data_IF_444398558049
#
_entry.id   IF_444398558049
#
_cell.length_a   1.000
_cell.length_b   1.000
_cell.length_c   1.000
_cell.angle_alpha   90.00
_cell.angle_beta   90.00
_cell.angle_gamma   90.00
#
_symmetry.space_group_name_H-M   'P 1'
#
loop_
_entity.id
_entity.type
_entity.pdbx_description
1 polymer ?
#
# COMPACT_ATOMS: atom_id res chain seq x y z
N UNK A 1 39.80 1.53 24.60
CA UNK A 1 38.86 3.28 24.28
C UNK A 1 38.43 2.49 23.02
N UNK A 2 37.13 2.22 22.94
CA UNK A 2 36.65 2.09 21.77
C UNK A 2 34.88 2.62 21.70
N UNK A 3 34.90 3.68 21.36
CA UNK A 3 34.36 4.84 21.33
C UNK A 3 34.25 5.57 19.88
N UNK A 4 32.87 5.70 19.34
CA UNK A 4 32.52 6.43 17.89
C UNK A 4 32.65 5.50 16.46
N UNK A 5 31.57 4.43 16.72
CA UNK A 5 30.81 3.87 15.32
C UNK A 5 29.47 3.81 15.50
N UNK A 6 29.02 4.75 16.39
CA UNK A 6 27.49 4.48 16.92
C UNK A 6 26.58 5.51 15.70
N UNK A 7 27.26 7.15 15.64
CA UNK A 7 26.79 8.08 14.98
C UNK A 7 26.41 7.83 13.58
N UNK A 8 27.57 7.48 12.89
CA UNK A 8 27.20 7.17 11.26
C UNK A 8 26.13 6.71 10.98
N UNK A 9 25.65 5.55 11.15
CA UNK A 9 24.44 4.72 11.23
C UNK A 9 23.23 5.42 11.45
N UNK A 10 22.70 5.94 12.39
CA UNK A 10 21.59 6.26 12.94
C UNK A 10 21.46 7.68 12.12
N UNK A 11 22.48 8.54 11.37
CA UNK A 11 22.47 9.88 10.15
C UNK A 11 22.17 8.96 9.14
N UNK A 12 22.23 7.60 8.88
CA UNK A 12 22.05 6.96 7.40
C UNK A 12 20.76 6.44 7.23
N UNK A 13 20.03 5.76 8.11
CA UNK A 13 18.86 5.65 8.63
C UNK A 13 17.83 6.48 8.68
N UNK A 14 18.05 7.84 9.26
CA UNK A 14 17.03 9.35 9.02
C UNK A 14 17.44 9.47 7.82
N UNK A 15 18.26 9.67 7.22
CA UNK A 15 18.20 9.82 6.09
C UNK A 15 17.72 9.01 4.93
N UNK A 16 17.81 7.80 5.18
CA UNK A 16 16.44 6.65 4.47
C UNK A 16 15.47 6.89 4.96
N UNK A 17 14.78 7.48 5.82
CA UNK A 17 13.56 7.75 6.39
C UNK A 17 12.89 8.73 5.96
N UNK A 18 13.81 9.39 5.68
CA UNK A 18 13.04 11.42 5.20
C UNK A 18 13.45 11.31 3.50
N UNK A 19 14.07 10.55 2.75
CA UNK A 19 13.87 10.31 1.11
C UNK A 19 12.52 9.68 1.06
N UNK A 20 12.24 8.53 1.86
CA UNK A 20 10.65 7.90 2.22
C UNK A 20 9.37 8.53 2.54
N UNK A 21 9.38 9.32 3.57
CA UNK A 21 8.14 10.28 3.72
C UNK A 21 8.72 11.54 4.13
N UNK A 22 7.38 12.21 2.87
CA UNK A 22 7.57 13.65 2.13
C UNK A 22 6.89 14.10 3.16
N UNK A 23 7.24 15.85 3.45
CA UNK A 23 5.86 16.55 4.33
C UNK A 23 6.00 17.73 2.87
N UNK A 24 4.29 18.08 2.69
CA UNK A 24 4.13 19.23 2.08
C UNK A 24 3.16 20.33 3.45
N UNK A 25 3.93 21.57 3.29
CA UNK A 25 3.24 22.61 4.04
C UNK A 25 2.59 23.47 3.45
N UNK A 26 1.30 23.77 3.92
CA UNK A 26 0.57 24.77 3.19
C UNK A 26 0.32 25.91 4.59
N UNK A 27 0.81 27.36 4.29
CA UNK A 27 -0.50 28.06 5.04
C UNK A 27 -0.95 29.14 4.24
N UNK A 28 -2.05 29.59 5.17
CA UNK A 28 -3.08 30.70 4.75
C UNK A 28 -2.85 32.11 5.19
N UNK A 29 -2.99 33.31 4.57
CA UNK A 29 -2.73 34.68 4.98
C UNK A 29 -3.27 34.83 6.31
N UNK A 30 -4.62 34.20 6.73
CA UNK A 30 -5.75 33.98 8.02
C UNK A 30 -4.76 33.75 9.27
N UNK A 31 -3.30 32.77 8.80
CA UNK A 31 -3.32 31.81 10.05
C UNK A 31 -3.03 30.52 9.81
N UNK A 32 -4.21 30.34 9.13
CA UNK A 32 -4.43 28.42 8.64
C UNK A 32 -3.48 27.83 8.23
N UNK A 33 -2.94 26.61 8.66
CA UNK A 33 -2.13 25.96 8.29
C UNK A 33 -2.10 24.50 7.67
N UNK A 34 -1.53 23.67 7.31
CA UNK A 34 -1.93 22.11 6.85
C UNK A 34 -0.57 21.36 6.31
N UNK A 35 -0.45 20.54 7.21
CA UNK A 35 0.80 19.54 6.94
C UNK A 35 0.22 18.46 6.18
N UNK A 36 0.67 17.75 5.06
CA UNK A 36 0.55 16.57 4.45
C UNK A 36 1.89 15.93 4.39
N UNK A 37 1.79 15.08 4.90
CA UNK A 37 3.02 14.11 5.42
C UNK A 37 2.69 12.65 4.35
N UNK A 38 3.13 12.36 3.24
CA UNK A 38 2.92 10.74 2.94
C UNK A 38 4.21 9.95 2.71
N UNK A 39 4.50 8.81 3.25
CA UNK A 39 5.37 7.59 3.46
C UNK A 39 5.39 6.40 2.45
N UNK A 40 5.76 6.47 1.28
CA UNK A 40 5.88 4.92 0.78
C UNK A 40 7.23 3.85 1.57
N UNK A 41 5.88 3.01 1.80
CA UNK A 41 6.79 1.86 2.28
C UNK A 41 7.77 0.94 1.43
N UNK A 42 8.69 1.12 1.06
CA UNK A 42 10.05 0.77 0.27
C UNK A 42 10.59 -0.65 1.35
N UNK A 43 11.45 -1.52 0.69
CA UNK A 43 11.97 -2.13 1.68
C UNK A 43 12.81 -1.45 2.74
N UNK A 44 13.57 -0.89 2.28
CA UNK A 44 14.99 -0.05 2.79
C UNK A 44 14.32 1.16 4.11
N UNK A 45 13.02 1.58 3.67
CA UNK A 45 12.19 2.00 4.89
C UNK A 45 11.95 1.48 6.28
N UNK A 46 11.36 0.42 5.69
CA UNK A 46 11.13 -0.79 6.71
C UNK A 46 11.92 -1.12 7.54
N UNK A 47 13.38 -1.28 6.91
CA UNK A 47 14.40 -1.95 7.56
C UNK A 47 14.80 -1.02 8.69
N UNK A 48 14.92 0.12 7.68
CA UNK A 48 15.48 1.66 8.54
C UNK A 48 14.40 1.84 9.65
N UNK A 49 13.04 1.94 9.63
CA UNK A 49 12.10 1.95 10.50
C UNK A 49 11.96 0.60 11.46
N UNK A 50 12.30 -0.27 11.63
CA UNK A 50 11.89 -1.29 12.53
C UNK A 50 13.66 -1.27 13.28
N UNK A 51 14.63 -0.94 13.05
CA UNK A 51 15.62 -0.67 13.40
C UNK A 51 15.77 0.08 14.18
N UNK A 52 15.20 1.39 14.03
CA UNK A 52 14.93 2.84 14.80
C UNK A 52 13.94 2.36 15.80
N UNK A 53 13.02 1.90 15.75
CA UNK A 53 11.67 1.66 16.60
C UNK A 53 12.51 0.60 17.84
N UNK A 54 13.51 -0.47 17.40
CA UNK A 54 14.09 -1.35 18.34
C UNK A 54 14.97 -0.21 19.06
N UNK A 55 16.28 0.06 18.69
CA UNK A 55 16.86 1.03 19.44
C UNK A 55 16.26 2.06 19.94
N UNK A 56 15.33 2.72 19.95
CA UNK A 56 14.17 3.83 20.21
C UNK A 56 14.06 3.30 21.93
N UNK A 57 13.40 1.93 21.78
CA UNK A 57 12.98 0.86 22.56
C UNK A 57 13.30 0.05 23.51
N UNK A 58 14.61 -0.25 22.79
CA UNK A 58 15.85 -0.98 23.55
C UNK A 58 15.03 -2.95 23.41
N UNK A 59 14.40 -2.58 22.41
CA UNK A 59 14.01 -4.12 21.72
C UNK A 59 15.09 -4.92 21.97
N UNK A 60 14.79 -6.28 22.67
CA UNK A 60 15.52 -7.09 21.72
C UNK A 60 15.86 -7.86 20.47
N UNK A 61 16.51 -9.09 20.19
CA UNK A 61 16.16 -9.40 18.79
C UNK A 61 14.62 -9.95 18.33
N UNK A 62 14.29 -10.80 19.40
CA UNK A 62 13.13 -11.17 18.68
C UNK A 62 11.89 -10.69 19.15
N UNK A 63 11.58 -9.37 20.29
CA UNK A 63 10.99 -8.24 19.59
C UNK A 63 11.00 -7.29 18.87
N UNK A 64 12.40 -7.32 18.24
CA UNK A 64 12.98 -6.53 16.81
C UNK A 64 11.96 -7.69 15.67
N UNK A 65 11.79 -8.72 15.48
CA UNK A 65 11.44 -9.68 14.27
C UNK A 65 9.97 -9.74 14.74
N UNK A 66 9.53 -9.76 16.01
CA UNK A 66 7.86 -9.92 15.58
C UNK A 66 6.91 -8.44 15.89
N UNK A 67 8.00 -7.58 15.42
CA UNK A 67 7.59 -6.25 15.47
C UNK A 67 7.05 -6.25 13.56
N UNK A 68 8.50 -6.57 13.15
CA UNK A 68 8.63 -6.88 11.67
C UNK A 68 7.55 -7.32 11.21
N UNK A 69 7.26 -8.74 11.87
CA UNK A 69 5.91 -9.83 11.14
C UNK A 69 5.36 -8.90 11.55
N UNK A 70 4.64 -7.98 12.68
CA UNK A 70 3.78 -7.13 12.66
C UNK A 70 3.12 -6.38 11.40
N UNK A 71 4.28 -5.49 11.47
CA UNK A 71 4.13 -4.57 10.45
C UNK A 71 4.08 -5.21 8.70
N UNK A 72 5.02 -5.63 8.13
CA UNK A 72 5.21 -6.50 7.34
C UNK A 72 3.46 -7.03 6.66
N UNK A 73 2.67 -8.14 7.98
CA UNK A 73 1.58 -8.05 8.10
C UNK A 73 0.01 -7.34 7.86
N UNK A 74 0.55 -6.42 8.13
CA UNK A 74 -0.36 -5.12 8.51
C UNK A 74 -0.42 -4.52 6.72
N UNK A 75 0.68 -4.61 6.63
CA UNK A 75 1.33 -3.51 5.00
C UNK A 75 0.87 -4.35 3.49
N UNK A 76 0.80 -5.85 3.81
CA UNK A 76 0.28 -6.58 2.78
C UNK A 76 0.95 -6.68 1.34
N UNK A 77 2.56 -6.54 1.67
CA UNK A 77 3.17 -5.93 0.42
C UNK A 77 3.17 -6.86 -0.75
N UNK A 78 2.72 -8.09 -0.09
CA UNK A 78 2.79 -8.91 -1.67
C UNK A 78 1.28 -8.60 -2.64
N UNK A 79 0.21 -8.21 -2.08
CA UNK A 79 -0.69 -7.92 -2.80
C UNK A 79 -0.76 -5.98 -2.77
N UNK A 80 -0.45 -5.49 -2.34
CA UNK A 80 -0.63 -4.06 -2.39
C UNK A 80 0.57 -2.71 -2.50
N UNK A 81 0.42 -1.58 -2.52
CA UNK A 81 1.44 -1.22 -2.53
C UNK A 81 0.88 0.21 -1.80
N UNK A 82 1.39 -0.24 -0.21
CA UNK A 82 0.65 1.12 1.12
C UNK A 82 1.38 2.40 0.95
N UNK A 83 0.69 3.28 1.49
CA UNK A 83 1.36 4.66 1.67
C UNK A 83 0.26 5.23 2.40
N UNK A 84 1.28 5.54 3.35
CA UNK A 84 0.59 6.31 4.96
C UNK A 84 0.67 7.52 4.73
N UNK A 85 -0.63 8.22 5.04
CA UNK A 85 -0.69 9.68 4.94
C UNK A 85 -1.07 10.28 6.45
N UNK A 86 -0.81 11.05 6.59
CA UNK A 86 -0.92 11.58 7.86
C UNK A 86 -1.18 13.26 7.25
N UNK A 87 -1.99 14.16 7.91
CA UNK A 87 -2.49 15.31 7.93
C UNK A 87 -2.71 16.15 9.15
N UNK A 88 -1.60 17.53 9.36
CA UNK A 88 -2.10 17.78 10.71
C UNK A 88 -2.84 19.27 10.30
N UNK A 89 -4.40 19.60 10.37
CA UNK A 89 -5.06 20.91 9.95
C UNK A 89 -5.23 21.47 11.49
N UNK A 90 -4.44 22.27 11.10
CA UNK A 90 -4.97 23.53 11.96
C UNK A 90 -5.84 25.06 11.48
N UNK A 91 -6.72 24.78 10.48
CA UNK A 91 -7.01 25.74 9.72
C UNK A 91 -8.92 25.27 9.80
N UNK A 92 -9.44 25.77 9.05
CA UNK A 92 -10.94 25.29 8.62
C UNK A 92 -10.86 24.11 8.43
N UNK A 93 -12.22 23.14 8.82
CA UNK A 93 -12.26 21.97 8.91
C UNK A 93 -12.06 21.14 7.40
N UNK A 94 -11.38 19.61 7.15
CA UNK A 94 -11.66 19.59 5.99
C UNK A 94 -12.59 18.80 5.64
N UNK A 95 -12.76 18.41 4.80
CA UNK A 95 -14.08 17.10 4.11
C UNK A 95 -13.62 16.61 3.22
N UNK A 96 -13.18 15.40 3.94
CA UNK A 96 -12.50 14.30 2.74
C UNK A 96 -13.78 12.88 2.44
N UNK A 97 -14.29 13.19 2.56
CA UNK A 97 -15.48 11.58 1.84
C UNK A 97 -16.03 12.35 0.10
N UNK A 98 -15.85 11.21 -0.53
CA UNK A 98 -15.16 10.09 -0.31
C UNK A 98 -13.79 10.23 -0.48
N UNK A 99 -12.81 9.29 0.42
CA UNK A 99 -11.19 9.97 0.44
C UNK A 99 -10.73 9.08 -0.94
N UNK A 100 -11.01 8.38 -1.18
CA UNK A 100 -10.77 7.43 -2.49
C UNK A 100 -10.25 8.49 -4.02
N UNK A 101 -11.52 9.37 -4.04
CA UNK A 101 -11.92 9.78 -5.20
C UNK A 101 -11.03 11.30 -5.05
N UNK A 102 -10.35 11.28 -3.82
CA UNK A 102 -9.38 12.80 -3.91
C UNK A 102 -7.25 12.08 -4.32
N UNK A 103 -7.64 10.49 -4.66
CA UNK A 103 -6.24 10.10 -4.61
C UNK A 103 -5.79 9.39 -6.05
N UNK A 104 -4.96 9.45 -6.21
CA UNK A 104 -4.11 8.66 -7.67
C UNK A 104 -2.62 8.63 -7.19
N UNK A 105 -2.52 7.20 -7.49
CA UNK A 105 -1.29 6.61 -7.59
C UNK A 105 -0.77 6.42 -8.79
N UNK A 106 0.35 7.14 -9.60
CA UNK A 106 1.06 7.18 -10.83
C UNK A 106 2.40 6.31 -10.56
N UNK A 107 2.13 5.18 -11.22
CA UNK A 107 3.13 4.12 -11.58
C UNK A 107 3.79 3.82 -12.74
N UNK A 108 4.37 4.90 -13.38
CA UNK A 108 5.02 5.12 -14.52
C UNK A 108 3.85 6.01 -15.46
N UNK A 109 3.21 5.40 -16.47
CA UNK A 109 1.87 6.02 -17.31
C UNK A 109 0.80 5.32 -17.07
N UNK A 110 0.74 4.51 -15.82
CA UNK A 110 -0.34 3.67 -15.30
C UNK A 110 -1.06 4.53 -14.20
N UNK A 111 -2.18 4.78 -14.28
CA UNK A 111 -2.89 5.70 -12.92
C UNK A 111 -3.51 5.16 -12.17
N UNK A 112 -3.32 4.46 -11.07
CA UNK A 112 -4.23 3.40 -9.70
C UNK A 112 -5.37 4.62 -8.93
N UNK A 113 -6.26 4.15 -8.37
CA UNK A 113 -7.17 4.22 -7.48
C UNK A 113 -7.14 3.21 -6.66
N UNK A 114 -6.98 3.76 -5.30
CA UNK A 114 -7.12 2.88 -3.95
C UNK A 114 -7.72 1.80 -3.76
N UNK A 115 -7.29 0.53 -3.78
CA UNK A 115 -7.79 -0.34 -3.32
C UNK A 115 -8.96 -0.48 -2.11
N UNK A 116 -8.10 -0.26 -0.93
CA UNK A 116 -8.86 0.18 0.38
C UNK A 116 -7.83 1.22 1.11
N UNK A 117 -7.95 1.53 2.24
CA UNK A 117 -8.08 2.88 2.72
C UNK A 117 -8.93 3.16 4.70
N UNK A 118 -8.34 3.41 5.12
CA UNK A 118 -8.15 3.96 6.41
C UNK A 118 -9.48 4.82 6.33
N UNK A 119 -10.95 4.11 6.65
CA UNK A 119 -12.35 4.81 6.72
C UNK A 119 -12.15 6.18 7.74
N UNK A 120 -11.61 6.62 8.37
CA UNK A 120 -11.70 7.84 9.09
C UNK A 120 -11.31 8.56 8.69
N UNK A 121 -10.79 8.81 7.29
CA UNK A 121 -10.48 9.83 6.30
C UNK A 121 -11.71 10.38 5.91
N UNK A 122 -12.77 9.51 5.67
CA UNK A 122 -14.09 10.36 5.68
C UNK A 122 -14.94 10.86 6.27
N UNK A 123 -13.97 11.40 7.63
CA UNK A 123 -14.91 11.96 8.86
C UNK A 123 -14.50 13.14 8.76
N UNK A 124 -14.87 14.40 9.17
CA UNK A 124 -14.38 15.38 8.96
C UNK A 124 -13.85 15.64 9.65
N UNK A 125 -12.70 16.18 9.34
CA UNK A 125 -10.58 16.11 9.76
C UNK A 125 -11.04 18.15 10.56
N UNK A 126 -9.96 17.88 12.09
CA UNK A 126 -9.51 19.38 12.80
C UNK A 126 -8.62 18.43 13.18
N UNK A 127 -7.24 18.95 13.32
CA UNK A 127 -6.07 18.75 14.03
C UNK A 127 -5.60 17.13 13.18
N UNK A 128 -5.09 16.63 13.86
CA UNK A 128 -4.29 15.30 13.19
C UNK A 128 -4.92 13.91 12.65
N UNK A 129 -4.77 13.55 11.75
CA UNK A 129 -5.07 11.77 11.42
C UNK A 129 -4.22 11.97 10.60
N UNK A 130 -3.86 10.11 10.53
CA UNK A 130 -3.32 9.69 9.81
C UNK A 130 -3.48 8.04 9.43
N UNK A 131 -3.10 7.23 8.38
CA UNK A 131 -3.92 5.82 8.04
C UNK A 131 -3.08 5.63 6.65
N UNK A 132 -3.40 4.10 6.68
CA UNK A 132 -3.01 3.61 5.35
C UNK A 132 -3.89 3.60 4.10
N UNK A 133 -3.43 4.02 3.14
CA UNK A 133 -3.69 3.56 1.75
C UNK A 133 -2.82 2.52 0.99
N UNK A 134 -3.93 1.63 0.32
CA UNK A 134 -3.69 0.32 -0.07
C UNK A 134 -3.88 0.80 -1.84
N UNK A 135 -2.75 0.84 -2.52
CA UNK A 135 -3.01 0.63 -3.99
C UNK A 135 -2.91 -0.74 -4.54
N UNK A 136 -2.94 -1.38 -5.70
CA UNK A 136 -3.09 -2.74 -6.33
C UNK A 136 -1.73 -2.70 -6.63
N UNK A 137 -0.75 -3.89 -6.48
CA UNK A 137 0.21 -4.22 -7.02
C UNK A 137 0.42 -4.37 -8.17
N UNK A 138 -1.03 -5.56 -8.74
CA UNK A 138 -0.67 -6.29 -9.93
C UNK A 138 -1.76 -5.54 -10.69
N UNK A 139 -2.00 -5.50 -11.75
CA UNK A 139 -2.75 -5.10 -12.92
C UNK A 139 -3.95 -6.65 -12.88
N UNK A 140 -5.12 -6.30 -13.94
CA UNK A 140 -6.13 -7.53 -14.05
C UNK A 140 -5.57 -8.72 -13.91
N UNK A 141 -4.31 -8.63 -15.23
CA UNK A 141 -3.58 -9.87 -15.77
C UNK A 141 -3.07 -10.45 -14.67
N UNK A 142 -2.95 -10.51 -14.02
CA UNK A 142 -1.85 -10.85 -12.96
C UNK A 142 -0.04 -9.42 -13.00
N UNK A 143 0.33 -9.01 -13.79
CA UNK A 143 0.91 -8.16 -14.15
C UNK A 143 1.92 -7.31 -13.11
N UNK A 144 3.03 -7.43 -12.10
CA UNK A 144 2.99 -6.31 -11.05
C UNK A 144 3.00 -4.96 -11.91
N UNK A 145 2.68 -3.87 -11.22
CA UNK A 145 2.66 -2.39 -11.50
C UNK A 145 4.04 -1.99 -11.33
N UNK A 146 5.06 -2.09 -10.58
CA UNK A 146 6.25 -1.62 -10.35
C UNK A 146 7.36 -2.36 -10.78
N UNK A 147 7.11 -3.17 -12.40
CA UNK A 147 7.95 -3.48 -13.12
C UNK A 147 8.68 -3.06 -13.78
N UNK A 148 10.18 -2.92 -13.57
CA UNK A 148 10.89 -1.79 -14.58
C UNK A 148 10.40 -0.60 -14.49
N UNK A 149 9.64 -0.20 -13.36
CA UNK A 149 9.41 1.87 -12.58
C UNK A 149 10.30 2.13 -12.15
N UNK A 150 10.85 3.30 -12.22
CA UNK A 150 11.88 4.27 -12.04
C UNK A 150 11.22 5.13 -10.71
N UNK A 151 9.91 5.30 -11.06
CA UNK A 151 9.45 6.40 -9.73
C UNK A 151 7.85 6.00 -10.22
N UNK A 152 7.07 6.43 -8.22
CA UNK A 152 5.67 6.49 -8.17
C UNK A 152 5.23 7.72 -7.82
N UNK A 153 4.37 8.29 -8.09
CA UNK A 153 4.17 9.45 -7.95
C UNK A 153 2.68 9.45 -7.31
N UNK A 154 2.45 9.95 -6.01
CA UNK A 154 1.18 10.17 -5.08
C UNK A 154 0.58 11.60 -5.34
N UNK A 155 -0.51 11.27 -6.24
CA UNK A 155 -1.67 13.09 -6.20
C UNK A 155 -2.57 13.08 -5.07
N UNK A 156 -2.67 13.87 -4.41
CA UNK A 156 -3.49 14.00 -3.90
C UNK A 156 -4.43 15.57 -4.29
N UNK A 157 -6.03 15.42 -4.45
CA UNK A 157 -6.54 16.67 -4.98
C UNK A 157 -6.81 17.46 -3.97
N UNK A 158 -6.28 18.95 -3.89
CA UNK A 158 -6.12 20.12 -3.43
C UNK A 158 -7.32 20.24 -2.85
N UNK A 159 -8.57 19.76 -3.66
CA UNK A 159 -10.22 20.32 -2.92
C UNK A 159 -10.54 19.24 -1.62
N UNK A 160 -9.58 18.94 -0.93
CA UNK A 160 -9.56 18.43 0.63
C UNK A 160 -9.81 19.52 1.25
N UNK A 161 -9.10 21.16 1.35
CA UNK A 161 -9.05 21.73 2.11
C UNK A 161 -8.75 22.99 1.78
N UNK A 162 -9.58 24.42 2.35
CA UNK A 162 -9.40 25.62 1.66
C UNK A 162 -8.50 26.16 1.46
N UNK A 163 -7.13 26.00 2.36
CA UNK A 163 -5.97 26.18 2.22
C UNK A 163 -5.34 25.99 1.07
N UNK A 164 -5.34 24.82 0.43
CA UNK A 164 -4.87 24.27 -0.78
C UNK A 164 -5.52 24.56 -2.07
N UNK A 165 -6.63 25.61 -2.01
CA UNK A 165 -7.64 25.78 -3.11
C UNK A 165 -6.57 26.11 -4.29
N UNK A 166 -5.66 26.99 -4.17
CA UNK A 166 -4.77 27.67 -5.04
C UNK A 166 -3.98 26.78 -5.51
N UNK A 167 -3.83 25.28 -5.49
CA UNK A 167 -2.77 24.83 -6.40
C UNK A 167 -3.99 23.51 -7.05
N UNK A 168 -3.89 22.71 -8.07
CA UNK A 168 -4.74 21.28 -8.53
C UNK A 168 -4.54 20.28 -7.64
N UNK A 169 -3.15 19.82 -7.20
CA UNK A 169 -2.68 18.95 -6.53
C UNK A 169 -1.47 19.20 -5.84
N UNK A 170 -1.54 17.95 -4.28
CA UNK A 170 -0.21 18.34 -3.74
C UNK A 170 -0.10 16.51 -3.82
N UNK A 171 1.38 17.17 -5.10
CA UNK A 171 2.40 15.76 -5.36
C UNK A 171 3.58 15.23 -4.40
N UNK A 172 3.44 14.19 -4.07
CA UNK A 172 4.52 13.57 -3.98
C UNK A 172 5.31 12.18 -4.40
N UNK A 173 6.25 12.22 -4.75
CA UNK A 173 7.46 11.91 -6.17
C UNK A 173 8.64 10.98 -5.49
N UNK A 174 8.14 9.93 -5.30
CA UNK A 174 9.49 8.57 -5.02
C UNK A 174 10.19 7.74 -6.13
N UNK A 175 11.43 7.74 -5.93
CA UNK A 175 12.72 6.65 -6.99
C UNK A 175 12.26 5.39 -6.13
N UNK A 176 11.68 4.49 -7.27
CA UNK A 176 11.65 2.92 -6.52
C UNK A 176 12.26 2.30 -7.25
N UNK A 177 13.24 2.69 -8.33
CA UNK A 177 14.39 2.12 -9.36
C UNK A 177 15.17 1.28 -8.60
N UNK A 178 15.65 0.98 -7.49
CA UNK A 178 16.27 0.11 -6.00
C UNK A 178 15.21 -0.43 -5.30
N UNK A 179 14.00 -0.06 -5.14
CA UNK A 179 12.88 -1.00 -4.35
C UNK A 179 13.26 -2.04 -4.97
N UNK A 180 13.30 -3.29 -3.47
CA UNK A 180 13.30 -3.99 -3.92
C UNK A 180 12.72 -4.93 -2.38
N UNK A 181 11.46 -5.18 -2.55
CA UNK A 181 10.56 -5.83 -1.64
C UNK A 181 10.72 -7.66 -1.17
N UNK A 182 11.80 -8.24 -2.16
CA UNK A 182 11.56 -9.34 -1.79
C UNK A 182 12.88 -9.67 -0.88
N UNK A 183 13.57 -8.73 -0.72
CA UNK A 183 14.57 -8.31 0.04
C UNK A 183 14.10 -8.60 1.64
N UNK A 184 13.01 -8.04 2.07
CA UNK A 184 12.17 -7.77 3.15
C UNK A 184 11.59 -9.29 3.84
N UNK A 185 12.24 -10.41 2.54
CA UNK A 185 11.85 -11.26 2.82
C UNK A 185 12.82 -12.60 2.85
N UNK A 186 14.01 -11.86 3.61
CA UNK A 186 15.40 -12.82 4.52
C UNK A 186 14.77 -13.06 5.47
N UNK A 187 15.42 -14.15 6.19
CA UNK A 187 15.68 -14.39 7.69
C UNK A 187 14.03 -14.80 8.24
N UNK A 188 13.92 -15.22 9.28
CA UNK A 188 12.81 -16.17 10.13
C UNK A 188 11.55 -15.78 10.21
N UNK A 189 11.48 -14.21 10.67
CA UNK A 189 10.03 -13.56 10.59
C UNK A 189 9.65 -13.59 8.93
N UNK A 190 10.28 -13.48 7.81
CA UNK A 190 10.54 -13.82 6.48
C UNK A 190 10.01 -15.02 6.38
N UNK A 191 10.30 -16.46 6.40
CA UNK A 191 10.02 -17.10 5.97
C UNK A 191 8.72 -17.64 6.81
N UNK A 192 8.35 -17.37 7.84
CA UNK A 192 7.15 -17.59 8.53
C UNK A 192 5.94 -16.61 7.81
N UNK A 193 6.26 -15.36 7.18
CA UNK A 193 5.10 -14.51 6.17
C UNK A 193 5.21 -14.93 4.81
N UNK A 194 6.19 -15.31 4.57
CA UNK A 194 6.30 -16.41 3.17
C UNK A 194 4.97 -17.72 3.29
N UNK A 195 5.12 -17.94 4.13
CA UNK A 195 3.91 -19.55 4.47
C UNK A 195 3.02 -19.13 4.88
N UNK A 196 2.81 -18.15 5.49
CA UNK A 196 1.78 -17.61 5.78
C UNK A 196 0.88 -16.57 4.29
N UNK A 197 1.90 -16.40 3.42
CA UNK A 197 1.14 -15.83 2.05
C UNK A 197 0.79 -16.80 1.66
N UNK A 198 1.55 -17.97 1.33
CA UNK A 198 1.54 -19.36 0.51
C UNK A 198 0.28 -19.68 0.38
N UNK A 199 -0.30 -19.94 2.29
CA UNK A 199 -1.19 -20.56 2.78
C UNK A 199 -2.74 -20.05 1.92
N UNK A 200 -2.81 -18.48 2.94
CA UNK A 200 -3.95 -17.45 1.62
C UNK A 200 -3.74 -17.87 0.32
N UNK A 201 -3.01 -17.71 -0.37
CA UNK A 201 -2.88 -17.92 -2.12
C UNK A 201 -3.08 -19.21 -2.65
N UNK A 202 -2.89 -20.32 -1.74
CA UNK A 202 -4.03 -21.79 -1.78
C UNK A 202 -5.12 -21.43 -1.23
N UNK A 203 -5.72 -20.93 -0.07
CA UNK A 203 -7.07 -21.06 -0.39
C UNK A 203 -7.64 -20.19 -1.35
N UNK A 204 -6.86 -19.12 -1.42
CA UNK A 204 -8.34 -18.50 -3.14
C UNK A 204 -8.05 -19.27 -4.28
N UNK A 205 -6.81 -19.61 -4.62
CA UNK A 205 -6.57 -20.40 -5.70
C UNK A 205 -7.47 -21.29 -5.50
N UNK A 206 -7.76 -22.69 -4.34
CA UNK A 206 -9.13 -23.32 -3.99
C UNK A 206 -10.26 -23.16 -4.25
N UNK A 207 -10.85 -21.35 -3.98
CA UNK A 207 -11.60 -20.62 -4.10
C UNK A 207 -12.48 -21.14 -5.13
N UNK A 208 -11.43 -20.45 -6.29
CA UNK A 208 -11.42 -19.81 -7.59
C UNK A 208 -11.43 -21.53 -8.27
N UNK A 209 -10.84 -22.31 -8.15
CA UNK A 209 -10.78 -24.02 -8.82
C UNK A 209 -12.33 -24.11 -8.60
N UNK A 210 -13.07 -24.35 -7.49
CA UNK A 210 -14.70 -24.87 -6.60
C UNK A 210 -15.37 -24.05 -7.52
N UNK A 211 -15.17 -22.46 -8.11
CA UNK A 211 -16.09 -22.14 -8.79
C UNK A 211 -15.91 -22.20 -10.49
N UNK A 212 -14.85 -22.07 -10.59
CA UNK A 212 -14.67 -22.77 -12.18
C UNK A 212 -14.80 -23.97 -12.75
N UNK A 213 -14.87 -25.41 -11.22
CA UNK A 213 -15.54 -26.91 -11.89
C UNK A 213 -17.16 -26.65 -11.68
N UNK A 214 -17.44 -25.86 -10.90
CA UNK A 214 -18.69 -25.42 -10.81
C UNK A 214 -19.53 -25.17 -12.06
N UNK A 215 -19.20 -23.94 -12.88
CA UNK A 215 -19.32 -23.87 -13.85
C UNK A 215 -19.21 -24.47 -15.31
N UNK A 216 -17.96 -25.36 -15.23
CA UNK A 216 -17.78 -26.34 -15.89
C UNK A 216 -19.46 -27.58 -15.93
N UNK A 217 -19.53 -27.84 -14.75
CA UNK A 217 -20.44 -28.44 -14.64
C UNK A 217 -21.69 -28.16 -15.30
N UNK A 218 -22.12 -26.77 -15.00
CA UNK A 218 -22.87 -26.24 -15.44
C UNK A 218 -23.16 -26.27 -17.28
N UNK A 219 -21.75 -25.98 -17.78
CA UNK A 219 -21.70 -26.36 -19.27
C UNK A 219 -21.93 -27.57 -19.65
N UNK A 220 -21.18 -28.39 -19.04
CA UNK A 220 -21.48 -29.54 -18.98
C UNK A 220 -23.00 -30.61 -19.07
N UNK A 221 -23.95 -29.91 -18.43
CA UNK A 221 -25.27 -30.42 -18.13
C UNK A 221 -26.22 -29.79 -19.32
N UNK A 222 -25.27 -28.75 -19.77
CA UNK A 222 -26.51 -27.85 -20.65
C UNK A 222 -26.37 -28.51 -22.22
N UNK A 223 -24.51 -29.26 -22.42
CA UNK A 223 -24.24 -29.53 -23.32
C UNK A 223 -25.20 -31.12 -23.60
N UNK A 224 -24.93 -31.29 -22.85
CA UNK A 224 -25.79 -33.31 -22.76
C UNK A 224 -27.49 -32.23 -22.64
N UNK A 225 -27.88 -32.11 -22.43
CA UNK A 225 -29.28 -31.44 -22.70
C UNK A 225 -29.32 -31.68 -24.31
N UNK A 226 -28.58 -30.50 -24.87
CA UNK A 226 -28.70 -30.00 -26.07
C UNK A 226 -28.42 -31.42 -27.50
N UNK A 227 -27.18 -32.34 -26.48
CA UNK A 227 -26.91 -33.31 -27.43
C UNK A 227 -28.11 -34.14 -27.37
N UNK A 228 -29.14 -34.68 -26.19
CA UNK A 228 -29.65 -35.40 -26.59
C UNK A 228 -31.21 -34.88 -27.01
N UNK A 229 -31.30 -33.38 -27.48
CA UNK A 229 -32.40 -33.37 -27.73
C UNK A 229 -31.69 -33.33 -29.79
N UNK A 230 -30.64 -33.25 -29.82
CA UNK A 230 -30.26 -32.91 -31.17
C UNK A 230 -30.13 -34.57 -31.70
N UNK A 231 -30.15 -35.50 -30.56
CA UNK A 231 -30.27 -37.28 -30.73
C UNK A 231 -31.89 -37.56 -31.17
N UNK A 232 -32.68 -36.94 -30.66
CA UNK A 232 -34.44 -37.06 -30.73
C UNK A 232 -34.58 -36.36 -32.03
N UNK A 233 -34.33 -35.52 -33.05
CA UNK A 233 -34.70 -34.50 -33.46
C UNK A 233 -33.83 -35.71 -34.65
N UNK A 234 -33.24 -36.34 -34.89
CA UNK A 234 -32.31 -36.86 -35.90
C UNK A 234 -32.80 -38.13 -36.13
N UNK A 235 -33.89 -38.85 -34.94
CA UNK A 235 -34.20 -39.92 -35.13
C UNK A 235 -36.06 -39.62 -35.42
N UNK A 236 -36.47 -38.50 -36.06
CA UNK A 236 -37.91 -38.27 -36.54
C UNK A 236 -37.38 -38.21 -38.30
#
# INVERSE_FOLDING_TARGET
MLLFLSASFAFADSKVLARWSQVKSFKEDLGGELDVKATYYAAEYIEALVKQEAEKNLWTADETERYKYQLLSGLTLDEYIPIHIEFDNRGPSMHMAPFDSFLSLWVGKKKLTPADYDKRFNFRLEGKRDGLVFFPRYDEKGKPYLDGVKSVRLDIRASISTITMKISTIDFIWDVSRDDPEALYKGRAAARLELDRLIKRIEKLNAEKRALEGKLSELNAELDTITHRVEELQRQ
#
